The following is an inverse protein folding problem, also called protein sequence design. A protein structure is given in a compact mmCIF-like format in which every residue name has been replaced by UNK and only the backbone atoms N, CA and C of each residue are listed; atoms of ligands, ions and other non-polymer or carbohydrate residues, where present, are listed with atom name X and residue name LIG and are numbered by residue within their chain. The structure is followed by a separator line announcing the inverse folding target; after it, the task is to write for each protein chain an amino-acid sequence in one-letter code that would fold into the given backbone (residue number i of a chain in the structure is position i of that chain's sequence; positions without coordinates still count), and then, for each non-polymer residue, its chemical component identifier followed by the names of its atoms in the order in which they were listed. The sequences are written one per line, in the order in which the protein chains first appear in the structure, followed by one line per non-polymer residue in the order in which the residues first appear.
data_IF_480796219261
#
_entry.id   IF_480796219261
#
_cell.length_a   1.000
_cell.length_b   1.000
_cell.length_c   1.000
_cell.angle_alpha   90.00
_cell.angle_beta   90.00
_cell.angle_gamma   90.00
#
_symmetry.space_group_name_H-M   'P 1'
#
loop_
_entity.id
_entity.type
_entity.pdbx_description
1 polymer ?
#
# COMPACT_ATOMS: atom_id res chain seq x y z
N UNK A 1 4.77 -3.88 15.07
CA UNK A 1 6.05 -3.25 14.60
C UNK A 1 5.50 -2.80 13.17
N UNK A 2 6.28 -2.18 12.48
CA UNK A 2 6.49 -2.02 11.45
C UNK A 2 7.69 -2.12 10.19
N UNK A 3 8.11 -2.29 9.51
CA UNK A 3 9.16 -1.95 9.12
C UNK A 3 8.91 -1.56 7.99
N UNK A 4 9.34 -0.43 7.53
CA UNK A 4 9.56 -0.23 5.93
C UNK A 4 11.00 -0.18 5.05
N UNK A 5 11.16 -0.73 4.25
CA UNK A 5 12.50 -0.57 2.92
C UNK A 5 12.36 -0.28 1.82
N UNK A 6 13.24 0.79 1.57
CA UNK A 6 13.05 1.04 -0.13
C UNK A 6 14.30 -0.03 -0.64
N UNK A 7 13.45 -0.62 -1.78
CA UNK A 7 14.34 -1.93 -2.90
C UNK A 7 14.36 -0.87 -4.54
N UNK A 8 15.19 -0.09 -4.81
CA UNK A 8 15.53 0.50 -6.06
C UNK A 8 15.37 -0.48 -6.74
N UNK A 9 14.65 -0.52 -8.07
CA UNK A 9 15.19 -1.21 -9.43
C UNK A 9 15.09 0.15 -10.99
N UNK A 10 15.18 -0.50 -11.23
CA UNK A 10 14.95 0.10 -13.19
C UNK A 10 14.47 1.30 -13.30
N UNK A 11 12.91 0.00 -13.25
CA UNK A 11 11.61 0.72 -13.84
C UNK A 11 11.01 1.32 -12.55
N UNK A 12 11.10 0.54 -11.44
CA UNK A 12 10.26 0.70 -10.79
C UNK A 12 10.69 0.43 -9.22
N UNK A 13 10.75 1.54 -8.05
CA UNK A 13 11.12 1.41 -6.96
C UNK A 13 10.11 1.01 -5.89
N UNK A 14 10.94 0.02 -5.07
CA UNK A 14 9.49 -0.90 -4.23
C UNK A 14 9.41 -0.68 -2.92
N UNK A 15 8.61 -0.23 -1.81
CA UNK A 15 8.47 -0.06 -0.94
C UNK A 15 7.87 -1.48 0.02
N UNK A 16 8.71 -1.99 0.85
CA UNK A 16 8.92 -3.48 1.28
C UNK A 16 8.08 -3.04 2.38
N UNK A 17 7.11 -3.88 2.62
CA UNK A 17 6.40 -3.54 4.19
C UNK A 17 6.15 -4.72 4.81
N UNK A 18 6.89 -4.49 6.03
CA UNK A 18 7.06 -5.89 6.59
C UNK A 18 6.11 -5.83 8.45
N UNK A 19 5.48 -6.69 8.89
CA UNK A 19 4.77 -6.51 10.29
C UNK A 19 3.31 -6.25 10.37
N UNK A 20 3.12 -5.44 11.12
CA UNK A 20 1.86 -5.01 11.45
C UNK A 20 1.45 -3.52 10.81
N UNK A 21 0.23 -3.23 9.85
CA UNK A 21 0.04 -1.74 9.61
C UNK A 21 -1.10 -1.91 10.43
N UNK A 22 -1.24 -1.34 11.45
CA UNK A 22 -2.26 -1.10 12.42
C UNK A 22 -1.88 0.51 13.43
N UNK A 23 -2.62 1.31 13.71
CA UNK A 23 -1.91 2.63 14.29
C UNK A 23 -0.59 2.71 15.44
N UNK A 24 0.50 3.43 15.46
CA UNK A 24 0.48 4.67 14.73
C UNK A 24 1.29 3.97 12.82
N UNK A 25 1.23 2.94 12.85
CA UNK A 25 1.78 2.74 11.64
C UNK A 25 1.55 2.82 10.37
N UNK A 26 0.46 3.24 10.07
CA UNK A 26 -0.60 3.20 9.05
C UNK A 26 0.16 5.20 8.82
N UNK A 27 0.11 6.46 9.43
CA UNK A 27 0.86 7.29 9.43
C UNK A 27 2.40 7.42 8.96
N UNK A 28 3.25 6.65 9.37
CA UNK A 28 4.70 6.06 8.83
C UNK A 28 4.69 5.39 7.39
N UNK A 29 3.30 4.67 6.96
CA UNK A 29 3.31 3.96 6.01
C UNK A 29 3.18 5.32 4.78
N UNK A 30 2.31 6.16 5.01
CA UNK A 30 1.58 7.43 4.31
C UNK A 30 2.75 8.13 3.80
N UNK A 31 3.26 8.57 4.87
CA UNK A 31 4.31 9.23 4.67
C UNK A 31 5.70 8.97 4.11
N UNK A 32 5.89 7.63 4.10
CA UNK A 32 6.60 7.08 3.18
C UNK A 32 6.54 7.19 2.10
N UNK A 33 5.47 6.51 1.49
CA UNK A 33 5.06 6.50 0.24
C UNK A 33 4.94 7.90 -0.73
N UNK A 34 5.06 8.94 0.25
CA UNK A 34 4.85 10.48 -0.04
C UNK A 34 6.29 10.59 -0.66
N UNK A 35 7.05 10.17 0.09
CA UNK A 35 8.84 10.55 -0.08
C UNK A 35 9.49 9.57 -1.00
N UNK A 36 8.84 8.39 -1.47
CA UNK A 36 9.21 7.09 -1.98
C UNK A 36 8.54 7.82 -3.53
N UNK A 37 7.50 7.98 -3.56
CA UNK A 37 6.75 8.52 -4.60
C UNK A 37 7.12 10.15 -5.63
N UNK A 38 8.22 10.79 -4.60
CA UNK A 38 9.26 11.92 -4.93
C UNK A 38 10.31 10.84 -5.93
N UNK A 39 11.04 11.94 -6.92
CA UNK A 39 12.53 11.65 -7.61
C UNK A 39 11.72 10.38 -8.13
N UNK A 40 10.68 9.35 -8.58
CA UNK A 40 10.68 8.58 -9.17
C UNK A 40 11.50 8.54 -10.85
N UNK A 41 11.42 9.60 -11.19
CA UNK A 41 12.01 10.23 -12.76
C UNK A 41 11.74 9.16 -13.63
N UNK A 42 10.48 8.56 -13.71
CA UNK A 42 9.37 7.97 -14.97
C UNK A 42 9.31 6.80 -14.15
N UNK A 43 10.10 6.31 -13.28
CA UNK A 43 9.55 4.99 -12.51
C UNK A 43 8.14 4.88 -11.96
N UNK A 44 7.60 3.48 -11.92
CA UNK A 44 6.45 2.77 -10.93
C UNK A 44 6.91 3.20 -9.17
N UNK A 45 6.07 3.66 -8.44
CA UNK A 45 6.33 3.10 -7.09
C UNK A 45 5.37 1.67 -6.93
N UNK A 46 5.87 0.90 -6.30
CA UNK A 46 5.26 -0.70 -5.60
C UNK A 46 5.12 -1.00 -4.10
N UNK A 47 3.86 -1.05 -3.67
CA UNK A 47 3.77 -1.25 -2.52
C UNK A 47 3.48 -2.54 -2.31
N UNK A 48 4.81 -3.10 -1.30
CA UNK A 48 4.83 -4.61 -1.54
C UNK A 48 4.16 -4.81 0.06
N UNK A 49 3.50 -5.70 0.05
CA UNK A 49 2.58 -5.85 1.38
C UNK A 49 2.73 -7.68 1.41
N UNK A 50 3.90 -7.72 1.06
CA UNK A 50 4.15 -9.93 1.03
C UNK A 50 3.87 -10.07 2.15
N UNK A 51 5.00 -9.47 3.31
CA UNK A 51 5.56 -9.41 4.30
C UNK A 51 4.40 -8.69 5.43
N UNK A 52 3.02 -8.26 5.35
CA UNK A 52 2.03 -7.82 6.12
C UNK A 52 1.41 -9.08 7.38
N UNK A 53 1.81 -9.17 8.56
CA UNK A 53 0.83 -10.22 8.93
C UNK A 53 -0.57 -9.74 9.96
N UNK A 54 -0.64 -8.38 9.46
CA UNK A 54 -2.06 -7.57 10.60
C UNK A 54 -1.98 -6.52 9.95
N UNK A 55 -3.40 -6.09 9.46
CA UNK A 55 -4.04 -4.84 9.14
C UNK A 55 -5.28 -4.15 9.70
N UNK A 56 -5.24 -3.24 10.52
CA UNK A 56 -6.26 -2.52 10.79
C UNK A 56 -7.32 -2.09 10.04
N UNK A 57 -8.50 -1.44 10.79
CA UNK A 57 -9.38 -0.64 9.43
C UNK A 57 -8.86 0.87 9.23
N UNK A 58 -7.91 1.26 10.01
CA UNK A 58 -7.33 2.47 9.57
C UNK A 58 -6.34 2.04 8.31
N UNK A 59 -5.56 0.84 8.49
CA UNK A 59 -4.66 0.42 7.40
C UNK A 59 -5.26 0.33 6.03
N UNK A 60 -6.32 -0.30 5.92
CA UNK A 60 -7.35 -0.85 4.83
C UNK A 60 -7.75 0.71 4.22
N UNK A 61 -8.09 1.49 5.31
CA UNK A 61 -8.61 2.60 4.38
C UNK A 61 -7.72 3.54 4.04
N UNK A 62 -6.28 3.75 4.51
CA UNK A 62 -4.86 4.10 3.88
C UNK A 62 -4.53 3.25 2.51
N UNK A 63 -4.44 1.85 2.39
CA UNK A 63 -4.53 1.33 1.35
C UNK A 63 -5.57 1.52 0.20
N UNK A 64 -6.68 1.84 0.19
CA UNK A 64 -7.65 2.87 -0.03
C UNK A 64 -7.67 3.96 -0.77
N UNK A 65 -6.98 5.22 0.11
CA UNK A 65 -6.31 6.15 -0.14
C UNK A 65 -5.48 5.84 -1.16
N UNK A 66 -4.44 5.12 -1.18
CA UNK A 66 -3.22 5.09 -2.11
C UNK A 66 -3.40 4.38 -3.42
N UNK A 67 -4.86 3.75 -3.29
CA UNK A 67 -5.09 2.71 -4.60
C UNK A 67 -5.58 4.47 -5.22
N UNK A 68 -6.69 4.77 -4.83
CA UNK A 68 -7.39 6.12 -5.61
C UNK A 68 -6.15 6.84 -6.10
N UNK A 69 -5.16 6.83 -5.19
CA UNK A 69 -3.74 7.79 -6.03
C UNK A 69 -3.34 7.08 -7.29
N UNK A 70 -3.58 5.82 -7.54
CA UNK A 70 -3.18 4.99 -8.29
C UNK A 70 -1.75 4.03 -8.49
N UNK A 71 -1.78 4.37 -6.87
CA UNK A 71 -0.23 3.26 -6.28
C UNK A 71 -0.78 1.84 -6.92
N UNK A 72 -0.01 1.40 -6.91
CA UNK A 72 0.26 -0.24 -7.65
C UNK A 72 0.77 -0.95 -5.88
N UNK A 73 0.47 -1.96 -5.74
CA UNK A 73 0.00 -2.86 -4.79
C UNK A 73 0.99 -4.49 -5.48
N UNK A 74 2.01 -5.14 -4.35
CA UNK A 74 2.18 -6.31 -4.33
C UNK A 74 1.53 -7.27 -3.14
N UNK A 75 0.78 -7.72 -3.26
CA UNK A 75 0.30 -8.65 -2.83
C UNK A 75 0.59 -10.16 -2.47
N UNK A 76 0.99 -10.52 -1.61
CA UNK A 76 1.87 -11.95 -1.75
C UNK A 76 0.60 -12.73 -0.54
N UNK A 77 0.38 -14.41 -0.62
CA UNK A 77 -0.41 -14.85 0.11
C UNK A 77 -2.20 -14.60 0.34
N UNK A 78 -2.99 -15.31 0.80
CA UNK A 78 -4.19 -15.60 0.65
C UNK A 78 -4.83 -14.35 1.70
N UNK A 79 -4.41 -13.65 2.31
CA UNK A 79 -4.74 -12.88 3.41
C UNK A 79 -4.28 -11.52 2.90
N UNK A 80 -3.46 -11.07 2.60
CA UNK A 80 -2.81 -9.79 1.94
C UNK A 80 -3.88 -9.54 0.75
N UNK A 81 -3.75 -10.61 -0.31
CA UNK A 81 -4.80 -10.65 -1.74
C UNK A 81 -6.33 -10.47 -1.24
N UNK A 82 -6.55 -11.01 0.07
CA UNK A 82 -8.15 -10.88 0.04
C UNK A 82 -8.76 -9.82 0.60
N UNK A 83 -8.11 -8.93 1.24
CA UNK A 83 -8.15 -7.71 1.90
C UNK A 83 -7.72 -6.83 0.87
N UNK A 84 -6.59 -6.68 -0.12
CA UNK A 84 -6.39 -6.04 -1.38
C UNK A 84 -7.81 -5.83 -2.26
N UNK A 85 -8.43 -7.06 -2.70
CA UNK A 85 -9.72 -7.23 -2.98
C UNK A 85 -10.74 -6.64 -2.54
N UNK A 86 -10.76 -6.92 -1.28
CA UNK A 86 -12.30 -6.25 -0.57
C UNK A 86 -11.87 -4.85 -0.52
N UNK A 87 -10.26 -4.38 -0.86
CA UNK A 87 -10.66 -2.70 -0.85
C UNK A 87 -10.78 -2.27 -2.26
N UNK A 88 -10.36 -3.20 -2.94
CA UNK A 88 -10.30 -2.96 -4.38
C UNK A 88 -11.91 -3.06 -4.91
N UNK A 89 -12.76 -3.98 -4.14
CA UNK A 89 -14.30 -3.93 -4.35
C UNK A 89 -14.95 -2.63 -3.89
N UNK A 90 -14.61 -2.13 -2.75
CA UNK A 90 -14.77 -0.60 -1.99
C UNK A 90 -14.87 0.46 -3.05
N UNK A 91 -13.41 0.13 -3.76
CA UNK A 91 -13.26 1.44 -4.83
C UNK A 91 -14.47 1.93 -5.78
N UNK A 92 -14.74 0.16 -6.32
CA UNK A 92 -15.15 0.12 -7.42
C UNK A 92 -16.60 0.59 -7.26
N UNK A 93 -16.99 0.42 -5.80
CA UNK A 93 -18.50 0.13 -5.33
C UNK A 93 -19.16 1.87 -4.67
N UNK A 94 -17.66 2.32 -4.79
CA UNK A 94 -17.74 4.34 -4.17
C UNK A 94 -18.41 5.19 -5.91
N UNK A 95 -17.95 4.52 -6.71
CA UNK A 95 -18.14 5.62 -7.86
C UNK A 95 -19.78 5.11 -8.33
N UNK A 96 -20.61 4.76 -7.50
CA UNK A 96 -21.97 4.38 -7.99
C UNK A 96 -23.04 5.56 -6.71
N UNK A 97 -22.57 6.06 -6.64
CA UNK A 97 -22.82 7.43 -5.88
C UNK A 97 -22.46 8.43 -5.93
N UNK A 98 -22.64 8.92 -7.66
CA UNK A 98 -23.07 10.65 -7.98
C UNK A 98 -24.28 10.48 -9.18
#
# INVERSE_FOLDING_TARGET
MLKISIVEGRKQRRLVVEGRLVPPWSDELKAACERAGSGLDGRELVIDLQNLTTISRQGEELLLELMKLGAKFRGCGVFTNEILKQVARRLRGSGAQE
#
